data_IF_271775084066
#
_entry.id   IF_271775084066
#
_cell.length_a   1.000
_cell.length_b   1.000
_cell.length_c   1.000
_cell.angle_alpha   90.00
_cell.angle_beta   90.00
_cell.angle_gamma   90.00
#
_symmetry.space_group_name_H-M   'P 1'
#
loop_
_entity.id
_entity.type
_entity.pdbx_description
1 polymer ?
#
# COMPACT_ATOMS: atom_id res chain seq x y z
N UNK A 1 -9.03 -9.88 -16.25
CA UNK A 1 -10.05 -9.28 -15.21
C UNK A 1 -9.80 -8.00 -14.53
N UNK A 2 -10.26 -6.76 -14.44
CA UNK A 2 -9.80 -5.82 -13.28
C UNK A 2 -10.26 -6.43 -11.99
N UNK A 3 -9.40 -6.85 -11.32
CA UNK A 3 -9.73 -6.99 -10.04
C UNK A 3 -11.07 -6.25 -8.74
N UNK A 4 -12.47 -6.50 -8.77
CA UNK A 4 -13.02 -5.59 -8.15
C UNK A 4 -12.51 -5.51 -6.78
N UNK A 5 -12.76 -4.13 -6.17
CA UNK A 5 -11.99 -3.82 -4.56
C UNK A 5 -12.61 -4.74 -3.90
N UNK A 6 -11.78 -5.62 -3.26
CA UNK A 6 -12.37 -6.74 -2.77
C UNK A 6 -13.26 -6.29 -1.31
N UNK A 7 -13.24 -5.08 -1.11
CA UNK A 7 -14.42 -4.15 -0.40
C UNK A 7 -14.35 -3.07 -0.26
N UNK A 8 -15.23 -2.21 0.20
CA UNK A 8 -15.79 -0.43 0.51
C UNK A 8 -14.78 -0.15 1.17
N UNK A 9 -13.38 0.59 0.14
CA UNK A 9 -12.13 0.72 0.61
C UNK A 9 -13.02 2.25 1.07
N UNK A 10 -13.07 2.16 2.77
CA UNK A 10 -13.58 3.66 3.15
C UNK A 10 -12.07 5.12 3.55
N UNK A 11 -12.46 6.24 3.11
CA UNK A 11 -11.20 7.42 3.23
C UNK A 11 -10.14 6.93 3.51
N UNK A 12 -10.04 6.66 4.51
CA UNK A 12 -8.23 6.25 5.06
C UNK A 12 -7.56 5.02 4.78
N UNK A 13 -8.12 4.09 4.45
CA UNK A 13 -7.91 2.86 3.70
C UNK A 13 -7.07 3.18 2.70
N UNK A 14 -7.75 4.16 1.34
CA UNK A 14 -7.36 4.89 0.14
C UNK A 14 -5.96 5.70 0.93
N UNK A 15 -6.40 6.50 1.37
CA UNK A 15 -4.91 7.71 2.25
C UNK A 15 -3.33 6.61 2.52
N UNK A 16 -4.08 5.60 3.05
CA UNK A 16 -2.80 4.55 3.97
C UNK A 16 -2.40 3.91 2.15
N UNK A 17 -3.28 3.30 1.86
CA UNK A 17 -2.70 3.21 0.32
C UNK A 17 -2.09 4.17 -0.62
N UNK A 18 -2.51 5.59 -0.45
CA UNK A 18 -1.96 6.13 -1.70
C UNK A 18 -0.65 6.53 -0.46
N UNK A 19 -0.11 6.71 0.28
CA UNK A 19 0.85 6.93 1.23
C UNK A 19 2.07 5.98 0.69
N UNK A 20 1.69 4.31 1.22
CA UNK A 20 2.47 3.40 0.21
C UNK A 20 2.98 3.41 -0.99
N UNK A 21 1.96 3.79 -1.91
CA UNK A 21 2.18 3.91 -3.39
C UNK A 21 3.17 5.41 -3.73
N UNK A 22 3.12 6.10 -2.78
CA UNK A 22 4.22 7.69 -2.77
C UNK A 22 5.44 7.09 -1.37
N UNK A 23 5.54 5.93 -1.67
CA UNK A 23 6.71 5.59 -0.94
C UNK A 23 7.43 4.33 -1.50
N UNK A 24 8.03 4.44 -2.23
CA UNK A 24 8.81 3.35 -2.65
C UNK A 24 9.87 2.43 -1.89
N UNK A 25 10.00 2.89 -0.68
CA UNK A 25 11.05 2.43 0.30
C UNK A 25 9.94 1.80 1.67
N UNK A 26 8.86 2.41 1.39
CA UNK A 26 7.62 1.38 2.21
C UNK A 26 7.31 2.00 3.44
N UNK A 27 6.43 1.96 3.80
CA UNK A 27 6.22 2.64 5.11
C UNK A 27 6.81 2.12 6.31
N UNK A 28 6.90 2.81 7.24
CA UNK A 28 7.26 2.24 8.96
C UNK A 28 6.16 1.15 9.26
N UNK A 29 6.65 0.17 10.04
CA UNK A 29 5.21 -0.70 10.38
C UNK A 29 4.29 -0.04 11.39
N UNK A 30 4.39 1.38 11.91
CA UNK A 30 3.66 1.82 12.93
C UNK A 30 2.77 2.51 12.17
N UNK A 31 2.96 3.07 10.82
CA UNK A 31 2.27 3.88 10.03
C UNK A 31 0.79 3.40 9.86
N UNK A 32 -0.13 3.99 10.11
CA UNK A 32 -1.98 3.47 10.05
C UNK A 32 -2.00 2.64 10.80
N UNK A 33 -1.47 1.91 12.31
CA UNK A 33 -1.69 0.89 12.73
C UNK A 33 -2.77 0.37 12.73
N UNK A 34 -3.78 0.77 12.57
CA UNK A 34 -5.35 0.23 12.18
C UNK A 34 -5.83 -0.77 11.21
N UNK A 35 -5.20 0.21 10.09
CA UNK A 35 -5.65 0.19 8.92
C UNK A 35 -4.79 -0.91 7.72
N UNK A 36 -3.80 -0.45 8.13
CA UNK A 36 -2.59 -1.53 7.78
C UNK A 36 -2.48 -3.28 7.54
N UNK A 37 -2.84 -3.81 8.86
CA UNK A 37 -3.52 -5.27 9.26
C UNK A 37 -4.74 -5.32 8.45
N UNK A 38 -5.68 -4.51 8.06
CA UNK A 38 -7.29 -4.89 7.35
C UNK A 38 -6.90 -4.79 6.15
N UNK A 39 -5.36 -4.28 5.45
CA UNK A 39 -5.13 -3.82 4.18
C UNK A 39 -3.63 -5.20 3.86
N UNK A 40 -3.39 -5.64 4.60
CA UNK A 40 -2.71 -7.28 4.56
C UNK A 40 -3.51 -7.92 4.67
N UNK A 41 -4.69 -8.03 5.16
CA UNK A 41 -6.08 -9.53 5.32
C UNK A 41 -6.14 -9.57 3.82
N UNK A 42 -6.34 -8.08 3.18
CA UNK A 42 -6.87 -8.18 2.02
C UNK A 42 -6.50 -8.29 0.91
N UNK A 43 -5.11 -8.42 1.26
CA UNK A 43 -4.09 -8.39 -0.10
C UNK A 43 -3.44 -7.21 -0.26
N UNK A 44 -3.38 -6.04 -0.09
CA UNK A 44 -2.92 -4.91 -0.81
C UNK A 44 -1.61 -4.67 -0.96
N UNK A 45 -1.62 -5.27 0.76
CA UNK A 45 0.37 -5.00 1.21
C UNK A 45 0.32 -5.56 1.82
N UNK A 46 2.19 -5.57 1.88
CA UNK A 46 2.78 -6.71 2.63
C UNK A 46 3.56 -6.20 3.68
N UNK A 47 4.22 -7.17 4.68
CA UNK A 47 5.33 -6.37 5.53
C UNK A 47 6.40 -7.05 4.56
N UNK A 48 7.54 -6.33 4.22
CA UNK A 48 8.48 -6.80 3.94
C UNK A 48 9.75 -6.24 4.91
N UNK A 49 10.72 -7.22 5.04
CA UNK A 49 12.14 -6.83 5.71
C UNK A 49 12.73 -6.03 4.73
N UNK A 50 13.18 -4.14 5.22
CA UNK A 50 14.21 -3.52 4.31
C UNK A 50 15.30 -3.52 4.92
N UNK A 51 15.62 -3.90 3.42
CA UNK A 51 16.63 -4.17 3.38
C UNK A 51 18.14 -3.30 4.35
N UNK A 52 19.25 -3.78 4.96
CA UNK A 52 20.41 -3.44 5.52
C UNK A 52 19.94 -2.76 7.18
N UNK A 53 18.03 -3.14 7.39
CA UNK A 53 18.02 -2.45 8.83
C UNK A 53 17.47 -4.07 9.56
N UNK A 54 18.71 -4.73 10.22
CA UNK A 54 18.26 -5.86 11.08
C UNK A 54 16.81 -5.91 11.73
N UNK A 55 16.13 -6.14 12.07
CA UNK A 55 14.30 -6.41 12.73
C UNK A 55 13.58 -5.37 11.84
N UNK A 56 13.74 -4.31 10.93
CA UNK A 56 12.45 -3.22 10.30
C UNK A 56 11.78 -3.94 9.39
N UNK A 57 10.42 -3.78 9.77
CA UNK A 57 9.87 -4.48 8.66
C UNK A 57 8.99 -2.89 8.34
N UNK A 58 8.63 -2.98 6.90
CA UNK A 58 7.97 -1.95 6.55
C UNK A 58 6.82 -2.72 6.00
N UNK A 59 5.47 -1.75 5.69
CA UNK A 59 4.67 -2.13 4.38
C UNK A 59 5.02 -1.34 3.04
N UNK A 60 4.65 -2.38 2.34
CA UNK A 60 5.12 -2.23 0.98
C UNK A 60 3.65 -2.43 0.04
N UNK A 61 3.53 -2.24 -1.05
CA UNK A 61 2.44 -2.55 -2.11
C UNK A 61 2.68 -4.05 -2.72
N UNK A 62 1.67 -4.66 -2.80
CA UNK A 62 1.48 -5.77 -3.60
C UNK A 62 1.97 -6.08 -5.08
N UNK A 63 2.72 -6.50 -5.68
CA UNK A 63 2.63 -6.17 -7.25
C UNK A 63 1.50 -6.19 -7.82
N UNK A 64 0.46 -6.95 -7.39
CA UNK A 64 -0.94 -6.48 -7.82
C UNK A 64 -1.65 -6.05 -8.28
N UNK A 65 -1.80 -4.89 -6.70
CA UNK A 65 -2.26 -3.73 -6.29
C UNK A 65 -1.73 -2.74 -6.39
N UNK A 66 -0.09 -2.44 -6.94
CA UNK A 66 0.88 -1.56 -7.85
C UNK A 66 0.04 -1.36 -8.81
N UNK A 67 -0.36 -2.31 -10.00
CA UNK A 67 -1.21 -1.93 -11.25
C UNK A 67 -2.35 -2.00 -10.92
N UNK A 68 -3.22 -2.08 -9.83
CA UNK A 68 -4.35 -1.61 -9.90
C UNK A 68 -4.74 -0.09 -9.18
N UNK A 69 -4.13 0.11 -8.43
CA UNK A 69 -3.19 1.79 -8.24
C UNK A 69 -2.89 2.79 -8.92
N UNK A 70 -1.99 2.07 -10.11
CA UNK A 70 -2.13 3.06 -11.31
C UNK A 70 -2.83 3.17 -12.61
N UNK A 71 -3.81 1.80 -12.31
CA UNK A 71 -4.98 1.79 -13.62
C UNK A 71 -6.10 2.69 -13.21
N UNK A 72 -6.53 2.75 -11.34
CA UNK A 72 -7.45 3.79 -10.68
C UNK A 72 -6.48 5.42 -10.94
N UNK A 73 -5.56 5.56 -11.32
CA UNK A 73 -5.09 6.99 -11.47
C UNK A 73 -4.49 7.47 -9.84
N UNK A 74 -4.39 6.68 -8.80
CA UNK A 74 -3.84 7.08 -7.39
C UNK A 74 -2.54 7.42 -7.38
N UNK A 75 -1.70 6.88 -8.53
CA UNK A 75 -0.41 7.86 -8.88
C UNK A 75 -0.90 9.51 -8.95
N UNK A 76 -0.89 10.07 -8.71
CA UNK A 76 -0.46 11.53 -7.95
C UNK A 76 -0.29 11.52 -10.22
N UNK A 77 -0.37 12.14 -10.49
CA UNK A 77 -0.12 12.86 -11.81
C UNK A 77 1.10 13.91 -11.09
N UNK A 78 2.80 13.09 -11.24
CA UNK A 78 3.62 13.99 -11.07
C UNK A 78 4.10 14.03 -12.51
N UNK A 79 3.46 15.05 -13.60
CA UNK A 79 4.06 15.35 -14.62
C UNK A 79 4.44 17.38 -14.33
N UNK A 80 6.04 17.56 -15.22
CA UNK A 80 6.46 17.08 -15.98
C UNK A 80 7.96 16.81 -15.46
#
# INVERSE_FOLDING_TARGET
MPSEPKAPMRGRHLEALRAVAENLGGLRHEAYPTVMPILEELGYVEQRATRGRTGRRAWHLTPGERELLITLGIRKSAEP
#
